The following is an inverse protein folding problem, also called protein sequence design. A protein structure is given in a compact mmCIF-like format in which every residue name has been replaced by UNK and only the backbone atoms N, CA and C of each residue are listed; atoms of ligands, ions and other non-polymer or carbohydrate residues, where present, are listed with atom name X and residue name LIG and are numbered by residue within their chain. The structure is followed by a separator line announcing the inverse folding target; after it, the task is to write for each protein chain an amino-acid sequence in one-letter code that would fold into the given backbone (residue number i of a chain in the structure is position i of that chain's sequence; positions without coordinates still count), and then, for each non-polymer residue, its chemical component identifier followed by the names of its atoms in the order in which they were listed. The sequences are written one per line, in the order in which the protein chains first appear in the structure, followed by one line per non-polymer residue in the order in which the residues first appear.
data_IF_020651480763
#
_entry.id   IF_020651480763
#
_cell.length_a   1.000
_cell.length_b   1.000
_cell.length_c   1.000
_cell.angle_alpha   90.00
_cell.angle_beta   90.00
_cell.angle_gamma   90.00
#
_symmetry.space_group_name_H-M   'P 1'
#
loop_
_entity.id
_entity.type
_entity.pdbx_description
1 polymer ?
#
# COMPACT_ATOMS: atom_id res chain seq x y z
N UNK A 1 -37.11 -18.08 12.30
CA UNK A 1 -37.96 -16.99 12.46
C UNK A 1 -39.54 -17.53 12.19
N UNK A 2 -39.68 -18.51 11.20
CA UNK A 2 -41.34 -19.16 11.03
C UNK A 2 -41.67 -19.78 12.24
N UNK A 3 -40.75 -20.22 12.79
CA UNK A 3 -41.69 -20.77 13.86
C UNK A 3 -42.07 -19.88 15.29
N UNK A 4 -41.42 -18.76 15.43
CA UNK A 4 -41.96 -17.75 16.51
C UNK A 4 -42.93 -17.18 16.71
N UNK A 5 -42.99 -17.08 14.91
CA UNK A 5 -44.13 -15.99 14.47
C UNK A 5 -45.47 -16.63 14.29
N UNK A 6 -45.49 -18.21 14.10
CA UNK A 6 -46.51 -19.18 14.01
C UNK A 6 -46.91 -19.26 15.66
N UNK A 7 -45.86 -19.73 16.25
CA UNK A 7 -46.93 -19.54 17.88
C UNK A 7 -46.95 -18.12 18.21
N UNK A 8 -47.41 -17.16 17.91
CA UNK A 8 -48.07 -15.47 17.66
C UNK A 8 -49.16 -15.88 17.26
N UNK A 9 -49.83 -16.91 16.76
CA UNK A 9 -50.63 -16.76 16.02
C UNK A 9 -51.17 -15.49 14.44
N UNK A 10 -50.11 -15.32 13.94
CA UNK A 10 -50.17 -14.77 12.92
C UNK A 10 -49.95 -15.61 11.27
N UNK A 11 -50.88 -15.42 10.63
CA UNK A 11 -51.12 -16.53 8.95
C UNK A 11 -49.69 -15.90 8.09
N UNK A 12 -49.08 -16.61 7.21
CA UNK A 12 -48.11 -16.45 6.71
C UNK A 12 -47.89 -15.39 5.85
N UNK A 13 -48.82 -14.81 5.21
CA UNK A 13 -49.80 -13.80 4.49
C UNK A 13 -49.69 -12.27 5.28
N UNK A 14 -49.64 -12.32 6.83
CA UNK A 14 -49.64 -11.17 7.32
C UNK A 14 -48.43 -9.94 7.04
N UNK A 15 -49.05 -9.16 6.68
CA UNK A 15 -47.62 -7.69 6.16
C UNK A 15 -46.81 -7.73 6.63
N UNK A 16 -46.36 -7.84 8.17
CA UNK A 16 -45.65 -7.80 9.19
C UNK A 16 -44.43 -9.37 8.63
N UNK A 17 -45.24 -10.68 8.36
CA UNK A 17 -44.38 -11.56 8.20
C UNK A 17 -43.86 -11.75 6.81
N UNK A 18 -44.46 -10.96 5.72
CA UNK A 18 -44.44 -10.68 4.38
C UNK A 18 -43.30 -9.49 4.24
N UNK A 19 -43.14 -8.97 5.36
CA UNK A 19 -41.87 -7.72 5.58
C UNK A 19 -40.53 -8.13 5.87
N UNK A 20 -41.02 -9.04 7.09
CA UNK A 20 -39.77 -9.49 7.52
C UNK A 20 -39.28 -10.67 6.60
N UNK A 21 -39.66 -11.60 6.07
CA UNK A 21 -39.47 -12.43 4.86
C UNK A 21 -38.66 -11.40 3.60
N UNK A 22 -38.77 -10.54 3.32
CA UNK A 22 -37.96 -9.14 2.25
C UNK A 22 -37.27 -9.10 2.75
N UNK A 23 -36.77 -8.20 4.08
CA UNK A 23 -35.58 -8.34 4.80
C UNK A 23 -34.86 -8.84 4.88
N UNK A 24 -35.36 -10.15 5.17
CA UNK A 24 -33.83 -11.30 5.05
C UNK A 24 -33.99 -11.72 3.84
N UNK A 25 -34.56 -11.71 2.75
CA UNK A 25 -33.67 -12.16 1.35
C UNK A 25 -32.88 -11.24 1.47
N UNK A 26 -33.08 -9.97 1.33
CA UNK A 26 -32.87 -8.71 0.97
C UNK A 26 -31.16 -9.01 1.73
N UNK A 27 -31.42 -8.98 3.36
CA UNK A 27 -30.01 -9.25 3.93
C UNK A 27 -28.94 -10.90 3.31
N UNK A 28 -29.58 -11.52 2.90
CA UNK A 28 -28.81 -12.76 2.01
C UNK A 28 -28.33 -12.37 0.82
N UNK A 29 -29.08 -11.80 -0.21
CA UNK A 29 -27.79 -11.01 -1.01
C UNK A 29 -27.23 -10.67 -1.20
N UNK A 30 -27.49 -9.47 0.00
CA UNK A 30 -26.46 -8.34 0.46
C UNK A 30 -25.34 -9.50 1.21
N UNK A 31 -25.00 -10.06 2.05
CA UNK A 31 -24.18 -11.18 2.14
C UNK A 31 -23.67 -11.93 1.40
N UNK A 32 -24.43 -12.68 0.55
CA UNK A 32 -23.78 -13.45 -0.45
C UNK A 32 -22.69 -12.04 -1.70
N UNK A 33 -23.18 -11.13 -1.79
CA UNK A 33 -22.46 -9.99 -2.57
C UNK A 33 -21.35 -9.74 -2.02
N UNK A 34 -21.26 -9.88 -0.19
CA UNK A 34 -20.27 -9.07 0.48
C UNK A 34 -18.76 -10.43 0.18
N UNK A 35 -19.38 -11.58 0.46
CA UNK A 35 -18.88 -12.88 0.92
C UNK A 35 -17.91 -13.02 -0.88
N UNK A 36 -18.51 -12.56 -2.60
CA UNK A 36 -18.24 -13.44 -3.40
C UNK A 36 -17.03 -11.67 -3.56
N UNK A 37 -17.11 -10.89 -2.79
CA UNK A 37 -16.31 -9.48 -2.90
C UNK A 37 -14.90 -10.06 -2.37
N UNK A 38 -14.91 -10.40 -1.24
CA UNK A 38 -14.25 -11.16 -0.20
C UNK A 38 -13.29 -12.05 -0.99
N UNK A 39 -14.28 -13.12 -1.82
CA UNK A 39 -13.07 -13.85 -2.34
C UNK A 39 -12.65 -13.65 -3.61
N UNK A 40 -12.88 -12.29 -4.50
CA UNK A 40 -11.94 -11.94 -5.55
C UNK A 40 -10.79 -10.95 -4.56
N UNK A 41 -11.26 -10.30 -3.45
CA UNK A 41 -10.15 -9.23 -2.85
C UNK A 41 -8.86 -10.50 -2.49
N UNK A 42 -9.61 -11.48 -1.46
CA UNK A 42 -8.27 -12.61 -1.57
C UNK A 42 -7.52 -13.00 -3.01
N UNK A 43 -8.48 -13.40 -3.52
CA UNK A 43 -7.02 -14.29 -4.92
C UNK A 43 -6.32 -12.82 -5.56
N UNK A 44 -7.21 -11.93 -5.38
CA UNK A 44 -6.38 -10.40 -6.30
C UNK A 44 -4.75 -10.39 -5.58
N UNK A 45 -5.25 -10.66 -3.94
CA UNK A 45 -3.39 -10.14 -3.26
C UNK A 45 -2.64 -11.41 -3.32
N UNK A 46 -3.46 -13.20 -3.31
CA UNK A 46 -3.23 -13.96 -3.56
C UNK A 46 -1.89 -14.15 -4.79
N UNK A 47 -2.75 -13.63 -5.82
CA UNK A 47 -1.98 -13.48 -7.25
C UNK A 47 -0.56 -12.68 -6.81
N UNK A 48 -0.76 -11.36 -6.54
CA UNK A 48 0.46 -10.78 -6.39
C UNK A 48 1.67 -10.76 -5.49
N UNK A 49 1.08 -11.79 -4.54
CA UNK A 49 1.92 -12.49 -3.64
C UNK A 49 2.85 -13.81 -4.40
N UNK A 50 2.00 -13.91 -4.67
CA UNK A 50 2.76 -15.38 -6.00
C UNK A 50 3.85 -14.74 -6.54
N UNK A 51 3.48 -13.71 -7.53
CA UNK A 51 4.49 -13.23 -8.34
C UNK A 51 5.31 -12.02 -7.89
N UNK A 52 4.91 -11.72 -7.02
CA UNK A 52 5.77 -10.72 -6.18
C UNK A 52 6.02 -10.38 -4.52
N UNK A 53 6.24 -11.80 -4.26
CA UNK A 53 5.75 -11.75 -2.44
C UNK A 53 7.25 -10.44 -1.52
N UNK A 54 7.59 -10.18 -2.18
CA UNK A 54 8.66 -8.64 -1.68
C UNK A 54 7.78 -7.53 -2.08
N UNK A 55 7.64 -7.13 -2.82
CA UNK A 55 6.91 -5.92 -3.48
C UNK A 55 5.54 -5.63 -2.56
N UNK A 56 4.67 -7.05 -2.69
CA UNK A 56 3.76 -7.24 -2.17
C UNK A 56 3.29 -6.72 -0.53
N UNK A 57 4.91 -7.37 0.05
CA UNK A 57 4.83 -7.19 1.39
C UNK A 57 4.96 -6.14 1.74
N UNK A 58 6.07 -5.45 1.31
CA UNK A 58 5.90 -4.01 1.08
C UNK A 58 5.01 -3.38 0.62
N UNK A 59 3.95 -3.28 -0.36
CA UNK A 59 2.96 -2.30 -0.66
C UNK A 59 1.85 -2.22 0.72
N UNK A 60 1.42 -3.40 1.21
CA UNK A 60 0.62 -3.96 1.89
C UNK A 60 1.04 -3.28 3.12
N UNK A 61 2.22 -3.12 3.65
CA UNK A 61 2.98 -2.94 4.79
C UNK A 61 2.58 -0.86 5.00
N UNK A 62 2.64 -0.59 3.89
CA UNK A 62 2.93 1.15 3.66
C UNK A 62 0.93 1.15 3.61
N UNK A 63 0.44 0.56 3.09
CA UNK A 63 -0.94 0.93 3.01
C UNK A 63 -1.71 0.58 4.41
N UNK A 64 -0.87 -0.51 5.24
CA UNK A 64 -1.72 -0.63 6.72
C UNK A 64 -1.63 0.81 7.42
N UNK A 65 -0.72 1.78 6.50
CA UNK A 65 -0.41 3.52 7.27
C UNK A 65 -1.34 4.21 6.88
N UNK A 66 -2.75 3.65 6.28
CA UNK A 66 -3.67 4.62 5.88
C UNK A 66 -3.06 5.89 4.58
N UNK A 67 -1.86 5.41 3.97
CA UNK A 67 -1.40 6.10 2.94
C UNK A 67 -2.37 5.59 1.82
N UNK A 68 -2.56 6.95 0.72
CA UNK A 68 -3.38 6.82 -0.38
C UNK A 68 -2.43 6.07 -1.74
N UNK A 69 -3.06 5.16 -2.46
CA UNK A 69 -2.71 4.28 -3.72
C UNK A 69 -1.13 5.13 -4.48
N UNK A 70 -1.56 6.36 -4.22
CA UNK A 70 -0.58 7.42 -5.15
C UNK A 70 1.20 7.07 -4.13
N UNK A 71 0.80 7.44 -2.88
CA UNK A 71 2.11 7.34 -1.65
C UNK A 71 2.74 6.44 -1.73
N UNK A 72 1.57 4.91 -2.13
CA UNK A 72 2.31 3.73 -1.67
C UNK A 72 3.35 3.57 -3.16
N UNK A 73 2.74 3.67 -4.16
CA UNK A 73 3.17 3.56 -5.77
C UNK A 73 4.15 4.42 -6.18
N UNK A 74 4.50 5.62 -5.36
CA UNK A 74 5.81 6.33 -5.32
C UNK A 74 6.72 5.87 -4.42
N UNK A 75 6.53 5.64 -3.74
CA UNK A 75 7.72 4.85 -2.56
C UNK A 75 8.04 3.65 -3.43
N UNK A 76 7.32 2.54 -3.56
CA UNK A 76 7.33 1.33 -4.23
C UNK A 76 8.32 1.44 -5.33
N UNK A 77 8.09 2.85 -6.57
CA UNK A 77 8.95 3.09 -7.58
C UNK A 77 10.36 3.10 -7.30
N UNK A 78 10.70 3.70 -6.16
CA UNK A 78 12.19 4.65 -5.61
C UNK A 78 12.66 3.06 -5.22
N UNK A 79 12.00 2.16 -4.39
CA UNK A 79 12.70 1.17 -3.90
C UNK A 79 12.91 -0.46 -5.25
N UNK A 80 11.97 -0.40 -6.21
CA UNK A 80 12.40 -0.81 -7.63
C UNK A 80 13.53 -0.91 -8.20
N UNK A 81 13.65 1.39 -8.03
CA UNK A 81 14.63 1.31 -8.39
C UNK A 81 16.06 0.98 -8.06
N UNK A 82 16.19 1.13 -6.24
CA UNK A 82 17.23 0.88 -5.82
C UNK A 82 17.80 -0.56 -6.14
N UNK A 83 16.29 -1.22 -5.35
CA UNK A 83 16.78 -2.84 -4.79
C UNK A 83 16.12 -4.26 -6.04
N UNK A 84 15.28 -3.60 -7.14
CA UNK A 84 14.46 -4.38 -7.53
C UNK A 84 15.44 -4.20 -8.96
N UNK A 85 15.86 -3.13 -9.68
CA UNK A 85 16.72 -3.29 -10.98
C UNK A 85 15.20 -2.28 -12.12
N UNK A 86 14.62 -1.79 -11.46
CA UNK A 86 13.54 -0.87 -11.68
C UNK A 86 12.09 -1.98 -12.18
N UNK A 87 12.39 -3.04 -11.51
CA UNK A 87 11.05 -4.31 -11.62
C UNK A 87 10.36 -4.65 -10.45
N UNK A 88 9.39 -5.18 -10.04
CA UNK A 88 9.13 -5.84 -8.73
C UNK A 88 10.05 -6.67 -8.23
N UNK A 89 10.39 -7.18 -9.23
CA UNK A 89 11.45 -8.46 -8.42
C UNK A 89 12.77 -7.85 -7.23
N UNK A 90 11.93 -7.29 -5.85
CA UNK A 90 12.88 -6.57 -4.74
C UNK A 90 13.67 -7.39 -4.15
N UNK A 91 14.90 -7.01 -3.93
CA UNK A 91 16.08 -8.30 -2.99
C UNK A 91 16.54 -7.19 -2.16
N UNK A 92 15.20 -7.20 -0.91
CA UNK A 92 15.76 -6.48 -0.03
C UNK A 92 17.36 -6.91 1.15
N UNK A 93 17.54 -7.52 0.83
CA UNK A 93 18.78 -8.14 1.33
C UNK A 93 19.93 -7.50 0.23
N UNK A 94 19.77 -6.77 0.02
CA UNK A 94 20.87 -6.36 -1.38
C UNK A 94 22.06 -5.51 -0.06
N UNK A 95 22.96 -5.58 -0.82
CA UNK A 95 24.12 -4.47 0.08
C UNK A 95 25.25 -4.32 -1.19
N UNK A 96 25.95 -2.99 -0.78
CA UNK A 96 27.18 -2.94 -1.36
C UNK A 96 28.05 -2.07 -0.05
N UNK A 97 29.26 -1.95 -0.17
CA UNK A 97 29.77 -0.99 0.78
C UNK A 97 29.87 -0.82 1.39
N UNK A 98 28.94 0.78 1.06
CA UNK A 98 28.06 1.58 1.85
C UNK A 98 26.80 2.02 1.63
N UNK A 99 26.03 0.36 1.51
CA UNK A 99 24.58 0.99 1.28
C UNK A 99 23.93 -0.68 1.77
N UNK A 100 22.46 -0.77 2.27
CA UNK A 100 21.84 -1.78 2.23
C UNK A 100 20.32 -1.35 2.70
N UNK A 101 19.72 -2.74 2.48
CA UNK A 101 18.61 -2.56 2.32
C UNK A 101 17.24 -2.18 1.57
N UNK A 102 16.06 -2.00 1.66
CA UNK A 102 15.11 -1.79 0.61
C UNK A 102 15.16 -0.38 -0.11
N UNK A 103 15.66 1.03 0.83
CA UNK A 103 15.80 2.10 0.64
C UNK A 103 17.66 2.39 0.00
N UNK A 104 18.54 1.21 -0.08
CA UNK A 104 20.10 1.51 -0.57
C UNK A 104 20.72 2.57 0.70
N UNK A 105 19.94 2.45 2.32
CA UNK A 105 20.21 3.60 3.51
C UNK A 105 22.05 3.40 3.08
N UNK A 106 22.72 4.81 4.02
CA UNK A 106 24.42 4.68 3.87
C UNK A 106 24.09 5.05 4.99
N UNK A 107 25.60 5.01 5.62
CA UNK A 107 25.98 5.43 7.49
C UNK A 107 25.20 5.12 8.07
N UNK A 108 24.79 6.32 9.60
CA UNK A 108 24.02 5.67 10.76
C UNK A 108 22.72 4.92 10.06
N UNK A 109 22.18 5.42 9.23
CA UNK A 109 20.97 4.18 8.97
C UNK A 109 21.21 3.18 8.69
N UNK A 110 22.12 2.74 7.66
CA UNK A 110 22.58 1.33 7.30
C UNK A 110 22.82 0.69 8.49
N UNK A 111 23.24 1.10 9.62
CA UNK A 111 23.64 0.37 10.83
C UNK A 111 22.42 -0.14 11.62
N UNK A 112 21.48 0.56 11.28
CA UNK A 112 19.78 0.44 12.04
C UNK A 112 19.51 -0.86 11.41
N UNK A 113 19.09 -0.91 10.11
CA UNK A 113 18.72 -2.08 9.23
C UNK A 113 19.67 -3.20 9.17
N UNK A 114 20.86 -3.34 9.18
CA UNK A 114 21.62 -3.91 8.58
C UNK A 114 21.45 -5.37 9.67
N UNK A 115 21.26 -6.23 8.33
CA UNK A 115 20.97 -8.05 8.78
C UNK A 115 19.79 -8.34 9.10
N UNK A 116 18.75 -6.97 9.33
CA UNK A 116 17.43 -6.81 9.66
C UNK A 116 16.37 -8.01 8.27
N UNK A 117 15.13 -8.25 8.76
CA UNK A 117 14.17 -8.33 7.54
C UNK A 117 13.71 -7.79 7.27
N UNK A 118 12.89 -7.97 6.57
CA UNK A 118 11.65 -7.27 5.69
C UNK A 118 10.96 -6.11 6.40
N UNK A 119 10.39 -6.43 7.17
CA UNK A 119 9.26 -6.02 8.15
C UNK A 119 9.96 -4.60 8.80
N UNK A 120 10.97 -5.32 9.28
CA UNK A 120 11.98 -3.75 10.18
C UNK A 120 12.29 -2.76 9.55
N UNK A 121 12.65 -3.34 8.13
CA UNK A 121 12.97 -2.43 7.11
C UNK A 121 11.99 -1.73 6.49
N UNK A 122 10.57 -1.94 6.44
CA UNK A 122 9.62 -1.24 6.24
C UNK A 122 8.98 -0.32 7.20
N UNK A 123 9.48 -0.82 8.58
CA UNK A 123 9.10 0.15 9.78
C UNK A 123 10.02 1.06 9.65
N UNK A 124 11.21 1.01 9.77
CA UNK A 124 12.54 1.48 9.36
C UNK A 124 12.10 3.11 8.83
N UNK A 125 11.35 2.47 7.33
CA UNK A 125 11.01 3.20 6.32
C UNK A 125 10.02 4.27 7.31
N UNK A 126 9.14 3.69 7.46
CA UNK A 126 7.85 4.38 8.09
C UNK A 126 8.43 5.82 9.07
N UNK A 127 9.17 5.01 10.09
CA UNK A 127 9.70 5.87 11.89
C UNK A 127 10.49 6.91 10.52
N UNK A 128 10.95 6.76 9.88
CA UNK A 128 11.94 8.07 9.14
C UNK A 128 11.76 8.77 8.35
N UNK A 129 10.80 8.39 7.71
CA UNK A 129 9.77 9.61 6.13
C UNK A 129 9.39 10.37 6.62
N UNK A 130 8.57 10.77 7.59
CA UNK A 130 8.27 12.11 8.00
C UNK A 130 9.61 12.89 8.18
N UNK A 131 10.86 12.73 9.31
CA UNK A 131 12.21 13.74 9.46
C UNK A 131 12.20 13.74 8.19
N UNK A 132 12.66 13.32 7.53
CA UNK A 132 13.04 13.31 5.89
C UNK A 132 12.49 14.15 5.05
N UNK A 133 10.85 14.29 5.03
CA UNK A 133 10.60 15.36 4.33
C UNK A 133 10.60 16.70 5.06
N UNK A 134 10.13 16.70 6.35
CA UNK A 134 10.24 17.73 7.08
C UNK A 134 11.45 18.45 6.71
N UNK A 135 12.54 17.93 6.92
CA UNK A 135 13.86 18.38 7.43
C UNK A 135 14.21 18.86 5.41
N UNK A 136 13.86 17.72 4.45
CA UNK A 136 14.58 18.38 2.93
C UNK A 136 13.50 18.81 1.94
N UNK A 137 12.53 18.56 2.18
CA UNK A 137 11.26 18.43 1.65
C UNK A 137 11.67 19.81 0.47
N UNK A 138 12.00 20.74 1.38
CA UNK A 138 12.39 22.14 0.53
C UNK A 138 12.94 21.71 -0.56
N UNK A 139 13.78 21.10 -1.06
CA UNK A 139 14.75 20.43 -2.06
C UNK A 139 13.67 20.25 -3.21
N UNK A 140 12.83 19.76 -2.74
CA UNK A 140 11.57 19.25 -3.80
C UNK A 140 10.65 20.45 -4.55
N UNK A 141 10.31 21.37 -3.32
CA UNK A 141 9.48 22.37 -3.02
C UNK A 141 9.20 23.75 -1.97
N UNK A 142 9.61 24.75 -2.19
CA UNK A 142 9.59 25.56 -0.99
C UNK A 142 8.50 25.34 0.01
N UNK A 143 8.85 24.96 1.45
CA UNK A 143 7.35 25.01 2.41
C UNK A 143 6.76 23.34 2.04
N UNK A 144 7.19 22.34 1.33
CA UNK A 144 7.15 21.08 1.64
C UNK A 144 7.37 20.54 2.49
N UNK A 145 6.35 19.77 2.87
CA UNK A 145 6.29 19.00 4.25
C UNK A 145 6.02 17.65 4.12
N UNK A 146 5.79 16.65 5.38
CA UNK A 146 5.59 14.79 5.11
C UNK A 146 4.07 15.48 5.03
N UNK A 147 2.96 16.21 5.20
CA UNK A 147 1.26 16.48 5.62
C UNK A 147 1.18 16.49 3.92
N UNK A 148 1.97 17.69 3.21
CA UNK A 148 1.99 18.25 1.76
C UNK A 148 2.14 16.54 1.01
N UNK A 149 2.80 15.83 1.24
CA UNK A 149 3.98 14.43 0.61
C UNK A 149 2.20 13.77 1.00
N UNK A 150 1.59 13.34 1.79
CA UNK A 150 0.46 12.56 1.92
C UNK A 150 -0.95 12.85 1.03
N UNK A 151 -1.10 14.35 0.52
CA UNK A 151 -2.30 14.58 0.24
C UNK A 151 -1.65 14.86 -1.59
N UNK A 152 -0.47 13.98 -1.60
CA UNK A 152 -0.13 14.03 -3.49
C UNK A 152 -0.96 13.01 -4.12
N UNK A 153 -1.71 13.10 -5.07
CA UNK A 153 -2.61 12.21 -5.85
C UNK A 153 -2.41 12.19 -7.36
N UNK A 154 -0.89 11.71 -7.35
CA UNK A 154 0.03 11.50 -8.87
C UNK A 154 1.12 10.79 -7.95
N UNK A 155 1.30 9.60 -8.74
CA UNK A 155 2.48 8.47 -8.19
C UNK A 155 3.61 8.89 -8.54
N UNK A 156 3.76 9.94 -9.94
CA UNK A 156 5.52 10.55 -10.35
C UNK A 156 5.66 11.47 -9.54
N UNK A 157 4.66 12.24 -9.32
CA UNK A 157 5.00 13.51 -8.48
C UNK A 157 5.16 12.82 -6.50
N UNK A 158 4.79 12.06 -6.42
CA UNK A 158 5.24 10.96 -4.94
C UNK A 158 6.77 10.84 -5.13
N UNK A 159 7.11 9.89 -6.51
CA UNK A 159 7.89 9.46 -6.52
C UNK A 159 9.51 10.09 -6.28
N UNK A 160 8.92 11.32 -6.93
CA UNK A 160 9.84 12.73 -7.46
C UNK A 160 10.28 13.39 -6.20
N UNK A 161 8.94 13.57 -5.19
CA UNK A 161 9.44 14.34 -3.65
C UNK A 161 10.13 13.50 -3.64
N UNK A 162 9.74 11.82 -2.94
CA UNK A 162 10.28 10.99 -2.21
C UNK A 162 12.03 11.11 -2.67
N UNK A 163 12.12 10.83 -3.98
CA UNK A 163 13.60 10.59 -4.54
C UNK A 163 14.33 12.11 -4.31
N UNK A 164 13.74 13.14 -4.30
CA UNK A 164 14.92 14.21 -3.78
C UNK A 164 14.74 14.27 -2.32
N UNK A 165 13.67 14.39 -1.14
CA UNK A 165 13.69 14.55 -0.31
C UNK A 165 14.36 13.61 0.73
N UNK A 166 13.52 12.27 0.78
CA UNK A 166 14.38 11.25 0.89
C UNK A 166 15.44 10.71 0.59
N UNK A 167 15.56 9.82 -0.43
CA UNK A 167 16.68 9.40 -1.21
C UNK A 167 17.48 10.48 -1.69
N UNK A 168 17.84 11.55 -1.49
CA UNK A 168 18.88 12.59 -2.37
C UNK A 168 19.44 12.18 -3.31
N UNK A 169 18.61 11.72 -4.59
CA UNK A 169 18.85 11.11 -5.70
C UNK A 169 19.38 12.32 -6.21
N UNK A 170 20.34 12.11 -7.30
CA UNK A 170 19.92 12.78 -8.23
C UNK A 170 19.38 13.12 -9.50
N UNK A 171 18.99 14.40 -10.21
CA UNK A 171 18.07 14.35 -11.32
C UNK A 171 18.03 13.64 -12.53
N UNK A 172 19.23 12.66 -12.94
CA UNK A 172 18.81 12.11 -13.35
C UNK A 172 18.33 10.64 -13.25
N UNK A 173 17.83 10.31 -12.33
CA UNK A 173 17.62 8.93 -11.54
C UNK A 173 16.36 9.62 -11.09
N UNK A 174 15.55 10.48 -11.21
CA UNK A 174 13.87 10.80 -11.32
C UNK A 174 13.31 10.32 -12.49
N UNK A 175 13.30 10.68 -13.63
CA UNK A 175 12.95 9.58 -14.87
C UNK A 175 12.46 8.03 -14.13
N UNK A 176 13.79 7.33 -13.96
CA UNK A 176 13.54 5.99 -14.09
C UNK A 176 12.38 5.85 -12.76
N UNK A 177 12.36 6.43 -11.75
CA UNK A 177 11.66 6.52 -10.63
C UNK A 177 10.46 6.27 -10.39
N UNK A 178 9.85 8.02 -11.50
CA UNK A 178 8.54 8.07 -11.96
C UNK A 178 8.21 6.90 -12.91
N UNK A 179 8.70 6.70 -13.93
CA UNK A 179 8.14 5.61 -14.52
C UNK A 179 8.20 4.17 -13.61
N UNK A 180 8.63 3.66 -12.67
CA UNK A 180 8.59 2.77 -11.72
C UNK A 180 7.41 2.83 -10.73
N UNK A 181 7.00 4.04 -10.54
CA UNK A 181 5.73 3.92 -9.80
C UNK A 181 4.84 4.24 -10.57
N UNK A 182 4.46 4.46 -11.33
CA UNK A 182 3.37 4.16 -12.51
C UNK A 182 3.02 2.60 -12.96
N UNK A 183 4.32 1.73 -13.42
CA UNK A 183 4.31 0.29 -13.39
C UNK A 183 3.66 -0.45 -11.90
N UNK A 184 4.15 0.27 -10.86
CA UNK A 184 3.67 -0.30 -8.88
C UNK A 184 2.16 -0.01 -9.58
N UNK A 185 1.69 1.26 -9.28
CA UNK A 185 0.30 1.70 -9.42
C UNK A 185 -0.82 0.76 -10.61
N UNK A 186 -0.31 0.81 -11.90
CA UNK A 186 -0.93 -0.27 -12.89
C UNK A 186 -0.94 -1.96 -12.06
N UNK A 187 0.56 -1.90 -11.94
CA UNK A 187 0.36 -3.54 -11.22
C UNK A 187 -0.70 -3.54 -9.69
N UNK A 188 -0.46 -3.23 -8.83
CA UNK A 188 -1.36 -2.70 -7.58
C UNK A 188 -3.05 -2.43 -7.49
N UNK A 189 -2.56 -1.30 -8.12
CA UNK A 189 -4.41 -0.36 -8.03
C UNK A 189 -5.42 -0.76 -9.38
N UNK A 190 -4.59 -1.78 -10.32
CA UNK A 190 -5.75 -2.24 -11.75
C UNK A 190 -5.89 -3.13 -11.74
#
# INVERSE_FOLDING_TARGET
MAEATRALGYEDNHPIILFAKQEYANAEIQLQYYQTRLEEYDLFWKKRYEEYPVATEIWLFIKDQDWNDYVCAGILGNIMSEVGGGTLNIQYWLYGSSYYGICQWSKGYKNQVWGTDLETQCQFLVDTIEYELDTFGYAYKKGFDFEDFLELEDEEEVAKAFAVAYERCSRLGIPKRQSNATKAYDYFVS
#
